data_IF_169238869773
#
_entry.id   IF_169238869773
#
_cell.length_a   1.000
_cell.length_b   1.000
_cell.length_c   1.000
_cell.angle_alpha   90.00
_cell.angle_beta   90.00
_cell.angle_gamma   90.00
#
_symmetry.space_group_name_H-M   'P 1'
#
loop_
_entity.id
_entity.type
_entity.pdbx_description
1 polymer ?
#
# COMPACT_ATOMS: atom_id res chain seq x y z
N UNK A 1 -12.13 4.21 -15.54
CA UNK A 1 -11.06 3.16 -15.10
C UNK A 1 -10.72 3.70 -13.99
N UNK A 2 -10.54 3.24 -12.50
CA UNK A 2 -10.21 3.07 -11.46
C UNK A 2 -8.77 3.84 -11.13
N UNK A 3 -8.72 4.84 -10.21
CA UNK A 3 -7.66 4.94 -9.81
C UNK A 3 -7.30 4.94 -8.38
N UNK A 4 -6.05 4.54 -8.40
CA UNK A 4 -5.59 4.40 -6.67
C UNK A 4 -4.53 5.33 -6.26
N UNK A 5 -4.40 5.42 -5.36
CA UNK A 5 -2.72 6.04 -4.35
C UNK A 5 -2.09 4.68 -3.73
N UNK A 6 -0.90 4.34 -4.31
CA UNK A 6 -0.33 3.09 -3.45
C UNK A 6 1.12 4.12 -3.09
N UNK A 7 0.67 3.86 -1.64
CA UNK A 7 2.42 4.66 -1.01
C UNK A 7 2.76 3.20 -0.35
N UNK A 8 4.15 2.74 -0.42
CA UNK A 8 5.33 1.93 -0.13
C UNK A 8 6.59 2.45 0.83
N UNK A 9 6.06 1.95 2.17
CA UNK A 9 7.44 2.59 3.30
C UNK A 9 8.43 1.88 3.99
N UNK A 10 9.07 2.46 4.97
CA UNK A 10 10.01 1.42 5.13
C UNK A 10 10.00 0.53 6.38
N UNK A 11 9.25 -0.20 5.92
CA UNK A 11 9.41 -1.20 7.10
C UNK A 11 9.27 -2.78 5.69
N UNK A 12 9.80 -3.52 6.34
CA UNK A 12 9.74 -4.99 5.72
C UNK A 12 8.45 -5.58 5.37
N UNK A 13 8.45 -6.60 4.12
CA UNK A 13 7.40 -6.54 3.40
C UNK A 13 6.88 -5.94 2.67
N UNK A 14 7.82 -5.17 1.53
CA UNK A 14 7.74 -4.48 0.27
C UNK A 14 7.24 -5.56 -0.45
N UNK A 15 7.71 -7.31 -0.34
CA UNK A 15 7.33 -7.88 -1.84
C UNK A 15 5.28 -7.68 -1.70
N UNK A 16 4.82 -7.80 -0.41
CA UNK A 16 3.42 -7.30 -0.72
C UNK A 16 3.09 -6.15 -1.18
N UNK A 17 3.23 -4.94 -1.22
CA UNK A 17 3.28 -3.70 -1.92
C UNK A 17 3.71 -3.50 -3.16
N UNK A 18 4.42 -4.74 -4.03
CA UNK A 18 5.10 -5.07 -5.29
C UNK A 18 4.41 -5.68 -5.69
N UNK A 19 3.45 -6.88 -5.06
CA UNK A 19 2.87 -7.68 -5.55
C UNK A 19 1.04 -7.02 -5.49
N UNK A 20 0.76 -6.15 -4.73
CA UNK A 20 -0.53 -5.05 -4.82
C UNK A 20 -0.48 -4.25 -6.17
N UNK A 21 0.90 -3.59 -5.84
CA UNK A 21 1.22 -2.63 -7.24
C UNK A 21 0.86 -3.08 -8.86
N UNK A 22 1.82 -4.63 -8.85
CA UNK A 22 1.43 -5.31 -9.75
C UNK A 22 -0.05 -5.50 -10.32
N UNK A 23 -0.95 -5.99 -9.38
CA UNK A 23 -2.55 -6.05 -9.66
C UNK A 23 -3.20 -5.07 -10.01
N UNK A 24 -2.98 -3.94 -9.17
CA UNK A 24 -3.31 -2.65 -9.59
C UNK A 24 -2.83 -2.36 -11.06
N UNK A 25 -1.97 -2.29 -11.49
CA UNK A 25 -1.49 -1.57 -12.61
C UNK A 25 -2.12 -2.39 -13.81
N UNK A 26 -2.47 -3.95 -13.63
CA UNK A 26 -3.66 -4.67 -14.85
C UNK A 26 -5.09 -3.56 -14.93
N UNK A 27 -5.46 -3.32 -14.16
CA UNK A 27 -6.75 -2.47 -14.20
C UNK A 27 -7.29 -1.56 -13.79
N UNK A 28 -6.34 -0.80 -13.17
CA UNK A 28 -6.22 0.46 -12.51
C UNK A 28 -5.04 1.50 -12.48
N UNK A 29 -5.24 2.89 -13.08
CA UNK A 29 -4.29 3.55 -12.96
C UNK A 29 -3.98 4.02 -11.25
N UNK A 30 -2.61 4.18 -11.34
CA UNK A 30 -2.38 4.31 -9.81
C UNK A 30 -0.85 5.37 -9.76
N UNK A 31 -1.34 6.13 -8.34
CA UNK A 31 0.09 6.98 -8.09
C UNK A 31 0.42 6.65 -7.19
N UNK A 32 1.79 6.15 -7.68
CA UNK A 32 2.57 5.18 -6.63
C UNK A 32 4.01 6.34 -6.07
N UNK A 33 3.72 6.82 -4.60
CA UNK A 33 4.66 7.27 -4.14
C UNK A 33 5.32 5.98 -2.64
N UNK A 34 6.91 6.49 -3.05
CA UNK A 34 7.51 5.12 -2.51
C UNK A 34 8.67 6.38 -1.04
N UNK A 35 8.37 6.21 0.29
CA UNK A 35 9.11 6.78 0.81
C UNK A 35 10.69 6.32 0.31
N UNK A 36 11.69 7.70 1.23
CA UNK A 36 12.96 7.75 0.33
C UNK A 36 13.95 6.23 0.88
N UNK A 37 13.83 5.99 2.07
CA UNK A 37 14.00 4.93 2.69
C UNK A 37 13.85 3.75 2.37
N UNK A 38 13.03 3.40 1.86
CA UNK A 38 12.12 2.18 1.49
C UNK A 38 12.78 1.52 0.39
N UNK A 39 13.40 2.62 -0.87
CA UNK A 39 14.48 1.54 -2.09
C UNK A 39 15.58 0.89 -2.01
N UNK A 40 16.48 0.77 -1.22
CA UNK A 40 17.09 -0.42 0.00
C UNK A 40 16.41 -1.53 -0.07
N UNK A 41 15.19 -1.44 0.78
CA UNK A 41 14.69 -2.26 1.50
C UNK A 41 14.29 -3.52 0.55
N UNK A 42 12.73 -2.19 -0.59
CA UNK A 42 12.98 -2.90 -1.90
C UNK A 42 13.68 -4.04 -2.45
N UNK A 43 15.00 -3.52 -2.82
CA UNK A 43 16.10 -4.30 -3.41
C UNK A 43 16.36 -5.64 -2.64
N UNK A 44 16.47 -5.31 -0.99
CA UNK A 44 17.58 -5.93 -0.08
C UNK A 44 16.18 -7.41 -0.22
N UNK A 45 14.65 -7.54 -0.37
CA UNK A 45 13.99 -8.09 -0.02
C UNK A 45 12.99 -9.15 -1.24
N UNK A 46 13.13 -8.16 -2.60
CA UNK A 46 12.51 -8.65 -3.72
C UNK A 46 13.85 -8.57 -5.09
N UNK A 47 14.78 -8.19 -4.51
CA UNK A 47 16.04 -7.96 -5.72
C UNK A 47 15.68 -6.78 -7.16
N UNK A 48 14.66 -6.06 -7.00
CA UNK A 48 14.52 -5.10 -7.86
C UNK A 48 14.94 -4.09 -7.62
N UNK A 49 15.75 -3.37 -8.34
CA UNK A 49 15.66 -2.15 -7.96
C UNK A 49 15.48 -1.04 -9.03
N UNK A 50 14.48 -0.59 -8.00
CA UNK A 50 13.89 0.93 -8.78
C UNK A 50 14.33 1.97 -8.38
N UNK A 51 15.77 2.32 -7.86
CA UNK A 51 16.18 3.63 -7.98
C UNK A 51 16.66 4.59 -9.02
N UNK A 52 16.68 5.59 -9.21
CA UNK A 52 17.08 6.62 -10.47
C UNK A 52 15.55 7.43 -10.79
N UNK A 53 15.22 6.37 -12.01
CA UNK A 53 14.19 6.84 -12.83
C UNK A 53 13.44 5.69 -12.58
N UNK A 54 12.70 5.74 -11.18
CA UNK A 54 11.91 5.06 -10.74
C UNK A 54 10.26 4.80 -11.53
N UNK A 55 10.00 5.96 -12.29
CA UNK A 55 8.68 5.40 -13.06
C UNK A 55 9.03 4.86 -14.42
N UNK A 56 10.15 5.03 -15.27
CA UNK A 56 10.40 4.41 -16.30
C UNK A 56 10.69 2.85 -15.81
N UNK A 57 11.54 2.56 -15.02
CA UNK A 57 11.79 1.25 -14.75
C UNK A 57 10.89 0.24 -14.32
N UNK A 58 9.83 0.92 -13.57
CA UNK A 58 8.76 0.05 -12.80
C UNK A 58 7.23 -0.05 -14.36
N UNK A 59 7.24 0.82 -15.21
CA UNK A 59 6.53 0.61 -16.38
C UNK A 59 6.91 0.14 -17.17
N UNK A 60 8.70 -0.29 -17.58
CA UNK A 60 8.78 -1.20 -18.44
C UNK A 60 9.03 -2.52 -17.50
N UNK A 61 8.86 -2.55 -16.26
CA UNK A 61 8.78 -3.73 -15.80
C UNK A 61 7.65 -4.48 -15.48
N UNK A 62 6.53 -3.56 -15.80
CA UNK A 62 4.88 -3.97 -15.60
C UNK A 62 4.25 -3.94 -16.90
N UNK A 63 4.74 -3.31 -18.09
CA UNK A 63 4.53 -2.93 -19.41
C UNK A 63 3.47 -2.42 -19.62
N UNK A 64 3.68 -1.18 -18.81
CA UNK A 64 2.02 -0.32 -18.45
C UNK A 64 2.56 1.25 -18.70
N UNK A 65 1.74 1.90 -18.98
CA UNK A 65 1.44 3.58 -19.13
C UNK A 65 0.61 3.92 -17.91
N UNK A 66 0.26 3.10 -16.88
CA UNK A 66 -0.90 3.50 -15.90
C UNK A 66 -0.51 4.01 -14.79
N UNK A 67 1.21 4.28 -14.41
CA UNK A 67 1.80 4.15 -13.64
C UNK A 67 1.99 5.86 -13.60
N UNK A 68 2.14 6.07 -12.65
CA UNK A 68 2.71 7.42 -12.15
C UNK A 68 3.09 7.92 -10.73
N UNK A 69 4.70 8.06 -10.94
CA UNK A 69 5.51 8.32 -9.63
C UNK A 69 5.98 9.28 -9.13
N UNK A 70 5.87 9.39 -7.59
CA UNK A 70 6.18 11.04 -7.26
C UNK A 70 7.00 10.69 -5.92
N UNK A 71 8.34 11.21 -5.31
CA UNK A 71 8.91 11.43 -4.46
C UNK A 71 8.06 11.77 -3.69
N UNK A 72 7.86 11.29 -2.16
CA UNK A 72 7.43 11.17 -0.81
C UNK A 72 7.96 12.65 -0.64
N UNK A 73 8.79 13.55 -1.19
CA UNK A 73 8.62 15.14 -0.51
C UNK A 73 8.29 15.97 -1.68
N UNK A 74 7.50 15.58 -2.86
CA UNK A 74 6.75 16.19 -3.92
C UNK A 74 5.44 16.59 -3.25
N UNK A 75 4.99 17.74 -2.59
CA UNK A 75 4.10 17.94 -1.69
C UNK A 75 3.16 18.72 -2.89
N UNK A 76 3.78 19.69 -4.03
CA UNK A 76 2.91 20.11 -4.98
C UNK A 76 2.36 19.04 -5.54
N UNK A 77 2.39 18.14 -5.83
CA UNK A 77 1.96 16.72 -6.40
C UNK A 77 0.15 16.45 -6.56
N UNK A 78 -0.10 16.37 -7.36
CA UNK A 78 -1.58 15.87 -7.35
C UNK A 78 -2.19 14.88 -6.34
N UNK A 79 -1.61 14.37 -5.78
CA UNK A 79 -2.52 13.54 -4.70
C UNK A 79 -2.17 14.01 -3.35
N UNK A 80 -1.87 14.93 -3.26
CA UNK A 80 -1.45 15.99 -2.24
C UNK A 80 -3.32 17.08 -1.93
N UNK A 81 -4.12 17.37 -2.89
CA UNK A 81 -4.73 17.73 -2.80
C UNK A 81 -6.40 16.87 -2.81
N UNK A 82 -7.49 17.28 -1.91
CA UNK A 82 -8.63 16.96 -2.21
C UNK A 82 -9.39 16.99 -3.36
N UNK A 83 -8.82 17.79 -4.51
CA UNK A 83 -10.24 18.29 -5.99
C UNK A 83 -9.51 16.94 -6.31
N UNK A 84 -8.60 16.21 -6.09
CA UNK A 84 -7.90 14.76 -7.25
C UNK A 84 -8.81 13.83 -6.28
N UNK A 85 -9.26 13.66 -7.56
CA UNK A 85 -10.49 12.40 -7.26
C UNK A 85 -9.83 10.80 -7.67
N UNK A 86 -9.76 9.94 -6.71
CA UNK A 86 -9.31 9.09 -6.74
C UNK A 86 -10.29 7.51 -6.11
N UNK A 87 -10.39 6.67 -6.25
CA UNK A 87 -11.38 5.65 -5.61
C UNK A 87 -10.36 4.79 -4.56
N UNK A 88 -9.27 5.60 -3.85
CA UNK A 88 -8.99 4.99 -2.62
C UNK A 88 -7.07 4.88 -2.36
N UNK A 89 -6.71 4.77 -1.65
CA UNK A 89 -5.24 4.73 -1.02
C UNK A 89 -4.79 3.59 -0.09
N UNK A 90 -3.86 2.71 -0.57
CA UNK A 90 -3.58 1.84 -0.15
C UNK A 90 -1.97 2.25 0.22
N UNK A 91 -1.59 2.31 1.71
CA UNK A 91 0.05 2.08 2.42
C UNK A 91 0.18 0.90 2.62
N UNK A 92 0.67 -0.22 1.93
CA UNK A 92 1.42 -1.36 1.93
C UNK A 92 3.05 -1.61 1.06
N UNK A 93 3.89 -2.08 1.95
CA UNK A 93 3.81 -2.04 3.78
C UNK A 93 3.38 -0.49 4.39
N UNK A 94 2.54 -0.42 5.87
CA UNK A 94 3.06 0.68 6.37
C UNK A 94 3.68 0.65 7.67
N UNK A 95 4.95 1.80 7.41
CA UNK A 95 5.73 1.57 9.00
C UNK A 95 4.89 2.40 9.94
N UNK A 96 5.57 2.08 11.11
CA UNK A 96 4.92 2.70 12.60
C UNK A 96 5.36 4.34 12.88
N UNK A 97 6.11 4.88 11.63
CA UNK A 97 6.38 5.87 12.16
C UNK A 97 5.08 6.79 10.66
N UNK A 98 5.12 6.33 9.53
CA UNK A 98 3.84 6.88 8.93
C UNK A 98 2.82 6.54 9.49
N UNK A 99 2.52 5.46 10.05
CA UNK A 99 1.01 5.46 10.66
C UNK A 99 0.67 6.24 11.63
N UNK A 100 1.65 6.29 12.60
CA UNK A 100 1.61 7.01 13.99
C UNK A 100 1.68 9.03 13.39
N UNK A 101 2.28 8.68 12.26
CA UNK A 101 2.15 10.75 10.99
C UNK A 101 0.92 11.22 10.76
N UNK A 102 0.55 9.62 10.18
CA UNK A 102 -1.26 9.72 9.46
C UNK A 102 -2.28 9.80 11.03
N UNK A 103 -1.87 9.37 11.97
CA UNK A 103 -2.83 8.73 13.21
C UNK A 103 -3.02 10.30 13.90
N UNK A 104 -1.63 10.87 13.81
CA UNK A 104 -1.61 12.25 14.44
C UNK A 104 -1.98 13.86 13.60
N UNK A 105 -2.00 13.25 12.67
CA UNK A 105 -2.33 14.51 11.37
C UNK A 105 -1.41 15.21 10.77
N UNK A 106 -0.29 14.61 10.81
CA UNK A 106 1.23 15.45 11.16
C UNK A 106 1.35 15.98 9.46
N UNK A 107 0.96 15.07 8.59
CA UNK A 107 1.11 15.33 7.19
C UNK A 107 2.58 16.06 6.61
N UNK A 108 3.77 15.84 7.11
CA UNK A 108 4.68 16.05 7.16
C UNK A 108 5.97 15.55 5.80
N UNK A 109 5.36 14.54 5.34
CA UNK A 109 5.43 13.58 3.50
C UNK A 109 4.04 14.01 2.66
N UNK A 110 4.28 13.65 1.03
CA UNK A 110 3.48 13.25 0.57
C UNK A 110 2.25 12.47 0.98
N UNK A 111 2.74 11.16 1.58
CA UNK A 111 2.07 9.88 1.60
C UNK A 111 1.30 10.40 3.11
N UNK A 112 1.56 10.75 4.09
CA UNK A 112 1.21 11.15 5.11
C UNK A 112 0.31 12.59 4.87
N UNK A 113 0.38 13.28 4.10
CA UNK A 113 -0.26 14.13 3.36
C UNK A 113 -1.55 13.83 2.27
N UNK A 114 -1.50 12.94 1.85
CA UNK A 114 -2.52 11.89 0.86
C UNK A 114 -3.64 11.16 1.77
N UNK A 115 -2.82 10.52 2.62
CA UNK A 115 -3.34 9.56 4.07
C UNK A 115 -4.23 10.95 4.55
N UNK A 116 -4.14 11.92 5.05
CA UNK A 116 -5.19 12.78 5.32
C UNK A 116 -6.07 13.71 4.52
N UNK A 117 -5.85 13.64 3.08
CA UNK A 117 -6.40 13.97 2.36
C UNK A 117 -7.62 12.96 2.34
N UNK A 118 -7.34 11.78 2.43
CA UNK A 118 -8.54 10.44 2.24
C UNK A 118 -9.31 10.62 3.10
N UNK A 119 -8.80 10.71 4.45
CA UNK A 119 -9.26 11.02 5.60
C UNK A 119 -10.21 12.13 5.62
N UNK A 120 -9.58 13.45 5.37
CA UNK A 120 -10.96 14.54 5.80
C UNK A 120 -11.96 14.51 4.09
N UNK A 121 -11.79 13.84 2.89
CA UNK A 121 -12.60 13.96 2.02
C UNK A 121 -13.65 12.71 2.28
N UNK A 122 -13.26 11.67 3.40
CA UNK A 122 -13.59 10.38 3.69
C UNK A 122 -13.75 9.52 2.56
N UNK A 123 -12.87 9.64 1.61
CA UNK A 123 -12.28 8.15 0.91
C UNK A 123 -11.69 7.07 1.29
N UNK A 124 -11.81 5.75 1.03
CA UNK A 124 -11.24 4.82 1.08
C UNK A 124 -9.50 4.69 1.63
N UNK A 125 -9.10 4.64 2.83
CA UNK A 125 -7.82 4.55 3.60
C UNK A 125 -7.56 2.79 3.67
N UNK A 126 -6.31 2.26 3.33
CA UNK A 126 -5.81 1.02 4.14
C UNK A 126 -4.48 1.15 4.27
N UNK A 127 -4.30 0.96 5.46
CA UNK A 127 -2.92 0.62 6.21
C UNK A 127 -2.39 -0.81 5.94
N UNK A 128 -1.33 -1.29 5.59
CA UNK A 128 -1.33 -2.20 5.93
C UNK A 128 0.25 -2.49 6.96
N UNK A 129 -0.21 -2.02 8.24
CA UNK A 129 0.99 -1.75 9.44
C UNK A 129 1.96 -2.80 9.61
N UNK A 130 3.05 -2.90 9.89
CA UNK A 130 4.03 -4.46 9.95
C UNK A 130 4.77 -3.78 10.80
N UNK A 131 4.69 -4.60 11.87
CA UNK A 131 5.31 -4.47 13.04
C UNK A 131 5.53 -5.87 14.22
N UNK A 132 6.43 -6.23 14.93
CA UNK A 132 6.00 -7.07 15.95
C UNK A 132 6.90 -6.68 17.14
N UNK A 133 6.59 -6.47 18.37
CA UNK A 133 5.26 -6.94 18.81
C UNK A 133 4.68 -5.24 18.67
N UNK A 134 3.66 -5.49 18.61
CA UNK A 134 2.91 -3.77 18.75
C UNK A 134 3.04 -3.32 20.25
N UNK A 135 2.97 -2.03 20.54
CA UNK A 135 3.31 -1.35 21.47
C UNK A 135 1.86 -1.24 22.32
N UNK A 136 1.54 -0.20 23.16
CA UNK A 136 0.03 -0.01 23.63
C UNK A 136 0.04 1.08 22.70
N UNK A 137 0.80 1.94 22.40
CA UNK A 137 0.77 3.46 21.22
C UNK A 137 0.53 3.20 19.82
N UNK A 138 1.17 2.14 19.46
CA UNK A 138 0.53 1.55 17.92
C UNK A 138 -0.65 1.26 17.76
N UNK A 139 -1.53 0.49 18.98
CA UNK A 139 -2.54 0.10 19.03
C UNK A 139 -3.78 1.20 19.07
N UNK A 140 -3.18 1.97 19.80
CA UNK A 140 -3.91 3.22 19.90
C UNK A 140 -3.84 3.94 18.73
N UNK A 141 -3.02 4.25 18.26
CA UNK A 141 -3.06 4.87 16.64
C UNK A 141 -3.73 4.03 15.85
N UNK A 142 -3.39 2.84 15.98
CA UNK A 142 -4.67 1.91 15.03
C UNK A 142 -5.89 1.88 15.43
N UNK A 143 -6.40 2.55 16.81
CA UNK A 143 -8.02 2.40 16.92
C UNK A 143 -8.38 3.65 16.62
N UNK A 144 -7.54 4.65 16.49
CA UNK A 144 -7.63 6.22 16.75
C UNK A 144 -8.18 6.00 15.05
N UNK A 145 -7.42 5.92 13.89
CA UNK A 145 -7.81 5.64 12.92
C UNK A 145 -8.91 4.63 12.11
N UNK A 146 -8.61 3.28 13.25
CA UNK A 146 -10.25 2.64 12.78
C UNK A 146 -11.55 3.17 12.82
N UNK A 147 -11.87 4.20 14.20
CA UNK A 147 -12.50 5.34 14.26
C UNK A 147 -13.07 5.94 13.14
N UNK A 148 -12.25 6.29 12.60
CA UNK A 148 -12.52 7.51 11.35
C UNK A 148 -12.71 6.71 10.25
N UNK A 149 -12.86 5.20 10.10
CA UNK A 149 -13.17 4.28 8.88
C UNK A 149 -12.16 3.72 7.99
N UNK A 150 -10.78 4.13 8.62
CA UNK A 150 -9.35 3.84 8.18
C UNK A 150 -9.33 2.05 8.13
N UNK A 151 -9.36 0.91 7.37
CA UNK A 151 -9.12 0.07 7.07
C UNK A 151 -7.40 -0.50 7.72
N UNK A 152 -7.34 -1.03 8.54
CA UNK A 152 -6.34 -1.61 8.92
C UNK A 152 -5.70 -3.28 8.77
N UNK A 153 -5.15 -3.54 8.27
CA UNK A 153 -4.94 -4.21 7.27
C UNK A 153 -3.48 -4.96 7.73
N UNK A 154 -2.85 -5.21 8.70
CA UNK A 154 -1.68 -5.73 8.86
C UNK A 154 -1.51 -7.08 7.81
N UNK A 155 -0.21 -7.24 7.80
CA UNK A 155 0.28 -8.35 6.56
C UNK A 155 0.45 -9.75 7.46
N UNK A 156 -0.70 -10.49 7.91
CA UNK A 156 -0.69 -11.62 8.56
C UNK A 156 -1.27 -12.44 7.71
N UNK A 157 0.00 -13.74 7.55
CA UNK A 157 -0.26 -14.95 6.76
C UNK A 157 -1.57 -15.86 7.30
N UNK A 158 -2.49 -16.62 6.63
CA UNK A 158 -2.91 -17.83 6.84
C UNK A 158 -2.52 -19.04 6.38
N UNK A 159 -2.90 -20.62 7.19
CA UNK A 159 -2.01 -21.73 6.66
C UNK A 159 -3.64 -22.27 6.17
N UNK A 160 -4.78 -21.96 6.19
CA UNK A 160 -5.99 -22.81 6.17
C UNK A 160 -5.94 -22.84 4.65
N UNK A 161 -5.45 -22.55 3.17
CA UNK A 161 -5.21 -22.52 2.14
C UNK A 161 -3.96 -23.50 1.73
N UNK A 162 -3.39 -23.77 2.65
CA UNK A 162 -1.92 -24.87 2.54
C UNK A 162 -1.46 -24.19 1.53
N UNK A 163 -0.68 -22.87 2.17
CA UNK A 163 0.92 -22.51 1.11
C UNK A 163 1.72 -23.80 0.87
N UNK A 164 2.56 -23.35 0.22
CA UNK A 164 4.01 -24.38 -0.43
C UNK A 164 4.49 -23.10 -0.79
N UNK A 165 4.94 -22.46 -0.58
CA UNK A 165 5.70 -21.43 -0.81
C UNK A 165 5.51 -20.08 -0.51
N UNK A 166 6.45 -19.35 -0.15
CA UNK A 166 6.67 -17.70 -0.02
C UNK A 166 5.87 -17.22 -0.76
N UNK A 167 5.45 -17.16 -1.97
CA UNK A 167 5.09 -16.80 -3.21
C UNK A 167 3.47 -16.80 -2.64
N UNK A 168 2.84 -18.07 -2.08
CA UNK A 168 1.53 -18.66 -2.10
C UNK A 168 0.98 -17.47 -0.87
N UNK A 169 1.94 -17.22 0.24
CA UNK A 169 1.81 -16.60 1.23
C UNK A 169 1.46 -15.13 0.89
N UNK A 170 2.79 -14.89 -0.04
CA UNK A 170 2.65 -13.22 -0.33
C UNK A 170 1.16 -13.02 -1.06
N UNK A 171 1.08 -13.63 -2.23
CA UNK A 171 -0.77 -13.65 -2.98
C UNK A 171 -1.76 -13.48 -1.91
N UNK A 172 -1.59 -14.61 -1.02
CA UNK A 172 -2.59 -14.63 -0.21
C UNK A 172 -2.83 -13.24 0.59
N UNK A 173 -1.63 -12.33 1.01
CA UNK A 173 -1.78 -10.89 2.17
C UNK A 173 -1.76 -9.95 0.93
N UNK A 174 -1.39 -9.92 -0.13
CA UNK A 174 -2.03 -9.10 -0.90
C UNK A 174 -3.24 -8.87 -1.70
N UNK A 175 -3.53 -10.32 -2.03
CA UNK A 175 -5.26 -10.39 -2.22
C UNK A 175 -5.62 -10.09 -0.83
N UNK A 176 -5.58 -10.05 -0.08
CA UNK A 176 -6.60 -9.62 0.99
C UNK A 176 -6.66 -8.30 1.24
N UNK A 177 -5.83 -7.44 0.85
CA UNK A 177 -5.26 -6.42 1.18
C UNK A 177 -6.30 -5.68 -0.16
N UNK A 178 -6.07 -6.59 -1.45
CA UNK A 178 -6.96 -5.57 -2.67
C UNK A 178 -8.73 -6.21 -2.17
N UNK A 179 -9.00 -6.78 -1.87
CA UNK A 179 -9.94 -7.18 -1.75
C UNK A 179 -10.55 -6.50 -0.25
N UNK A 180 -10.16 -5.79 0.70
CA UNK A 180 -10.17 -4.58 1.25
C UNK A 180 -10.88 -3.52 0.67
N UNK A 181 -9.62 -3.59 -0.32
CA UNK A 181 -10.26 -2.16 -1.14
C UNK A 181 -11.70 -2.22 -2.25
N UNK A 182 -11.87 -3.65 -3.05
CA UNK A 182 -13.03 -3.67 -3.54
C UNK A 182 -11.81 -3.76 -4.98
N UNK A 183 -10.84 -4.47 -4.68
CA UNK A 183 -10.31 -4.47 -6.27
C UNK A 183 -10.22 -6.17 -6.25
N UNK A 184 -10.48 -6.64 -7.80
CA UNK A 184 -11.11 -7.53 -8.02
C UNK A 184 -9.46 -8.17 -8.27
N UNK A 185 -9.13 -9.59 -8.29
CA UNK A 185 -7.81 -10.15 -8.41
C UNK A 185 -8.07 -11.82 -8.31
N UNK A 186 -6.89 -13.02 -8.93
CA UNK A 186 -6.62 -13.97 -8.80
C UNK A 186 -5.99 -14.45 -8.14
N UNK A 187 -5.44 -14.26 -7.32
CA UNK A 187 -4.08 -14.46 -6.55
C UNK A 187 -4.67 -15.61 -5.40
N UNK A 188 -5.78 -15.61 -4.99
CA UNK A 188 -5.71 -17.14 -4.68
C UNK A 188 -7.26 -17.53 -4.34
N UNK A 189 -7.49 -19.00 -4.29
CA UNK A 189 -8.51 -19.80 -4.38
C UNK A 189 -9.28 -19.27 -3.50
N UNK A 190 -10.52 -18.68 -3.61
CA UNK A 190 -11.47 -18.28 -2.44
C UNK A 190 -12.46 -19.30 -1.43
N UNK A 191 -12.65 -19.28 -0.67
CA UNK A 191 -13.38 -20.03 0.24
C UNK A 191 -14.99 -20.19 0.03
N UNK A 192 -15.07 -21.91 -0.56
CA UNK A 192 -16.56 -21.78 -0.59
C UNK A 192 -16.49 -21.33 -2.62
N UNK A 193 -15.33 -21.38 -3.22
CA UNK A 193 -15.24 -21.40 -4.53
C UNK A 193 -15.15 -22.57 -5.20
N UNK A 194 -16.21 -23.23 -6.17
CA UNK A 194 -16.08 -25.00 -6.58
C UNK A 194 -15.26 -25.75 -6.32
N UNK A 195 -15.80 -26.66 -5.74
CA UNK A 195 -14.86 -28.08 -5.19
C UNK A 195 -14.67 -28.67 -6.37
#
# INVERSE_FOLDING_TARGET
MKRFILAITGASGTPFGVKVLGELLRSAEVHLVISSNTFSIIRDETGLDWAGDTETIIRKQFSTDRLFFYEDNQMESPVASGSFRTDGMLVAPCSMKTLSGIANGYANNLIERAADVMIKEGQPLLLSPREMPFSAIHLENMLKLARLGVRIAPPVPAFYHKPRTLEDMVDFVAGKILDSMGVEHELFKRWGGDV
#
